data_IF_118502944348
#
_entry.id   IF_118502944348
#
_cell.length_a   1.000
_cell.length_b   1.000
_cell.length_c   1.000
_cell.angle_alpha   90.00
_cell.angle_beta   90.00
_cell.angle_gamma   90.00
#
_symmetry.space_group_name_H-M   'P 1'
#
loop_
_entity.id
_entity.type
_entity.pdbx_description
1 polymer ?
#
# COMPACT_ATOMS: atom_id res chain seq x y z
N UNK A 1 18.45 -9.06 21.42
CA UNK A 1 18.40 -9.78 20.06
C UNK A 1 18.46 -8.84 18.94
N UNK A 2 19.60 -8.12 18.49
CA UNK A 2 19.54 -6.96 17.30
C UNK A 2 19.38 -7.99 15.81
N UNK A 3 17.68 -8.33 15.67
CA UNK A 3 17.72 -8.70 14.33
C UNK A 3 18.36 -8.00 13.42
N UNK A 4 19.93 -8.26 12.63
CA UNK A 4 19.88 -7.51 11.78
C UNK A 4 19.46 -7.67 10.36
N UNK A 5 19.09 -6.85 9.81
CA UNK A 5 18.21 -6.30 8.55
C UNK A 5 18.89 -7.67 7.30
N UNK A 6 17.89 -8.74 6.84
CA UNK A 6 18.96 -9.45 5.92
C UNK A 6 18.99 -8.24 4.43
N UNK A 7 20.08 -8.95 3.64
CA UNK A 7 20.58 -8.46 2.48
C UNK A 7 19.65 -7.98 1.87
N UNK A 8 18.17 -8.54 1.59
CA UNK A 8 17.46 -7.89 0.93
C UNK A 8 16.37 -6.80 1.36
N UNK A 9 16.11 -7.05 2.78
CA UNK A 9 15.40 -6.03 3.31
C UNK A 9 16.44 -4.36 3.40
N UNK A 10 17.51 -4.77 3.28
CA UNK A 10 18.49 -3.65 3.07
C UNK A 10 18.15 -3.00 1.70
N UNK A 11 18.23 -3.95 0.92
CA UNK A 11 18.09 -3.41 -0.18
C UNK A 11 16.68 -3.54 -1.55
N UNK A 12 15.84 -3.32 0.01
CA UNK A 12 14.53 -4.39 -0.93
C UNK A 12 14.14 -2.45 -2.16
N UNK A 13 14.07 -1.44 -1.73
CA UNK A 13 13.71 0.03 -2.63
C UNK A 13 14.79 -0.19 -3.98
N UNK A 14 15.89 -0.84 -4.05
CA UNK A 14 16.79 -1.74 -5.21
C UNK A 14 15.53 -2.41 -6.03
N UNK A 15 15.38 -3.44 -5.20
CA UNK A 15 14.95 -4.52 -5.70
C UNK A 15 13.20 -4.07 -6.23
N UNK A 16 12.38 -3.11 -5.67
CA UNK A 16 11.28 -2.58 -6.00
C UNK A 16 11.40 -1.91 -7.48
N UNK A 17 12.45 -0.74 -7.70
CA UNK A 17 12.74 -0.10 -8.64
C UNK A 17 12.89 -1.33 -9.68
N UNK A 18 13.86 -1.99 -9.72
CA UNK A 18 14.42 -2.72 -10.97
C UNK A 18 12.88 -3.66 -11.73
N UNK A 19 12.06 -4.34 -10.57
CA UNK A 19 10.91 -5.17 -10.80
C UNK A 19 9.75 -4.22 -11.66
N UNK A 20 9.63 -2.78 -11.07
CA UNK A 20 9.41 -1.76 -11.79
C UNK A 20 9.73 -1.99 -13.28
N UNK A 21 10.92 -1.28 -13.52
CA UNK A 21 11.60 -0.85 -14.62
C UNK A 21 11.44 -2.44 -16.04
N UNK A 22 12.01 -3.29 -15.57
CA UNK A 22 11.40 -4.61 -16.03
C UNK A 22 9.97 -5.08 -16.33
N UNK A 23 8.92 -4.83 -15.77
CA UNK A 23 7.83 -4.93 -15.84
C UNK A 23 7.22 -4.12 -16.57
N UNK A 24 7.42 -2.70 -16.83
CA UNK A 24 7.44 -1.33 -17.75
C UNK A 24 8.09 -2.41 -19.21
N UNK A 25 9.01 -2.28 -19.06
CA UNK A 25 9.99 -3.01 -20.43
C UNK A 25 9.15 -4.49 -20.84
N UNK A 26 8.67 -4.95 -19.97
CA UNK A 26 8.19 -6.50 -20.47
C UNK A 26 6.77 -6.03 -20.72
N UNK A 27 6.13 -5.12 -20.18
CA UNK A 27 4.64 -4.63 -20.56
C UNK A 27 4.20 -4.17 -21.99
N UNK A 28 5.91 -3.29 -22.45
CA UNK A 28 5.95 -2.65 -24.22
C UNK A 28 5.95 -3.74 -25.02
N UNK A 29 7.69 -4.98 -24.69
CA UNK A 29 8.12 -5.40 -25.30
C UNK A 29 6.41 -7.05 -26.19
N UNK A 30 5.99 -6.88 -25.04
CA UNK A 30 5.50 -8.54 -24.75
C UNK A 30 3.41 -8.16 -25.17
N UNK A 31 2.69 -7.26 -25.56
CA UNK A 31 1.56 -7.04 -25.16
C UNK A 31 0.39 -8.12 -25.44
N UNK A 32 1.10 -9.35 -26.11
CA UNK A 32 0.18 -10.47 -25.58
C UNK A 32 0.10 -10.91 -23.94
N UNK A 33 1.34 -10.21 -23.15
CA UNK A 33 1.22 -10.44 -21.75
C UNK A 33 0.21 -9.86 -21.25
N UNK A 34 -0.22 -8.22 -21.60
CA UNK A 34 -1.42 -7.75 -21.32
C UNK A 34 -2.40 -8.04 -21.24
N UNK A 35 -2.51 -8.57 -22.52
CA UNK A 35 -3.81 -9.27 -23.65
C UNK A 35 -4.01 -10.06 -22.55
N UNK A 36 -3.00 -10.98 -21.85
CA UNK A 36 -3.42 -12.68 -21.33
C UNK A 36 -4.31 -11.76 -19.73
N UNK A 37 -3.44 -10.98 -19.44
CA UNK A 37 -3.94 -11.07 -17.84
C UNK A 37 -5.34 -9.69 -17.68
N UNK A 38 -5.80 -9.08 -19.11
CA UNK A 38 -6.63 -8.62 -18.69
C UNK A 38 -7.94 -9.67 -19.77
N UNK A 39 -7.39 -10.71 -20.21
CA UNK A 39 -8.24 -12.03 -20.64
C UNK A 39 -8.96 -12.47 -19.03
N UNK A 40 -7.86 -12.77 -18.02
CA UNK A 40 -8.33 -12.91 -16.90
C UNK A 40 -8.46 -11.99 -15.84
N UNK A 41 -9.70 -11.31 -16.51
CA UNK A 41 -10.21 -10.51 -16.00
C UNK A 41 -12.17 -10.57 -15.48
N UNK A 42 -12.07 -10.94 -14.38
CA UNK A 42 -14.03 -11.12 -14.05
C UNK A 42 -14.13 -9.04 -13.20
N UNK A 43 -15.24 -9.11 -13.52
CA UNK A 43 -15.47 -7.50 -13.29
C UNK A 43 -14.60 -6.23 -13.50
N UNK A 44 -14.23 -6.29 -13.99
CA UNK A 44 -12.51 -5.16 -14.40
C UNK A 44 -11.42 -5.46 -13.20
N UNK A 45 -11.12 -7.18 -12.70
CA UNK A 45 -10.28 -6.96 -11.25
C UNK A 45 -9.70 -8.61 -11.82
N UNK A 46 -8.64 -7.89 -12.24
CA UNK A 46 -7.51 -9.08 -12.58
C UNK A 46 -7.54 -9.78 -11.57
N UNK A 47 -7.56 -11.47 -11.61
CA UNK A 47 -7.94 -12.47 -10.67
C UNK A 47 -6.26 -12.61 -10.32
N UNK A 48 -4.99 -13.04 -10.90
CA UNK A 48 -3.44 -13.16 -10.57
C UNK A 48 -3.47 -11.86 -9.71
N UNK A 49 -3.70 -10.76 -10.00
CA UNK A 49 -2.87 -9.83 -9.12
C UNK A 49 -4.22 -9.74 -8.10
N UNK A 50 -5.19 -10.31 -7.95
CA UNK A 50 -6.19 -10.43 -6.64
C UNK A 50 -5.65 -11.26 -5.64
N UNK A 51 -5.44 -12.46 -6.37
CA UNK A 51 -4.67 -13.65 -5.57
C UNK A 51 -3.05 -12.72 -5.54
N UNK A 52 -2.20 -12.05 -6.06
CA UNK A 52 -0.78 -11.63 -5.06
C UNK A 52 -1.27 -10.63 -3.76
N UNK A 53 -2.03 -9.71 -4.04
CA UNK A 53 -2.62 -9.03 -3.18
C UNK A 53 -3.10 -9.68 -1.71
N UNK A 54 -3.72 -10.86 -2.36
CA UNK A 54 -4.36 -11.49 -1.00
C UNK A 54 -3.05 -12.57 -0.43
N UNK A 55 -2.41 -13.02 -0.96
CA UNK A 55 -1.39 -13.92 0.21
C UNK A 55 -0.50 -12.83 0.48
N UNK A 56 -0.51 -11.63 -0.15
CA UNK A 56 0.64 -10.46 0.60
C UNK A 56 0.12 -10.01 2.11
N UNK A 57 -1.40 -10.11 2.29
CA UNK A 57 -2.07 -9.27 2.91
C UNK A 57 -2.50 -10.64 4.42
N UNK A 58 -1.99 -12.10 4.13
CA UNK A 58 -2.56 -13.11 4.99
C UNK A 58 -1.37 -13.15 5.91
N UNK A 59 0.12 -13.35 5.77
CA UNK A 59 0.99 -13.15 6.65
C UNK A 59 0.67 -12.09 7.89
N UNK A 60 0.61 -11.09 7.59
CA UNK A 60 0.13 -9.76 8.49
C UNK A 60 -0.80 -10.07 9.35
N UNK A 61 -1.92 -10.22 8.42
CA UNK A 61 -3.63 -11.10 9.39
C UNK A 61 -3.14 -12.24 10.27
N UNK A 62 -2.33 -13.29 10.03
CA UNK A 62 -2.13 -14.27 10.82
C UNK A 62 -0.70 -13.38 12.68
N UNK A 63 -0.47 -12.57 11.94
CA UNK A 63 0.81 -12.02 13.29
C UNK A 63 -0.13 -11.31 14.10
N UNK A 64 -0.94 -11.15 14.47
CA UNK A 64 -2.41 -10.40 15.31
C UNK A 64 -2.40 -10.89 16.33
N UNK A 65 -2.11 -10.05 17.21
CA UNK A 65 -2.16 -10.11 18.56
C UNK A 65 -4.01 -9.68 19.18
N UNK A 66 -4.89 -9.93 19.29
CA UNK A 66 -6.26 -9.67 19.91
C UNK A 66 -5.69 -8.80 21.40
N UNK A 67 -5.28 -9.36 22.47
CA UNK A 67 -5.09 -8.22 23.36
C UNK A 67 -4.36 -7.52 23.66
N UNK A 68 -3.42 -7.05 22.52
CA UNK A 68 -2.84 -5.61 22.66
C UNK A 68 -3.61 -4.50 21.83
N UNK A 69 -4.96 -5.31 20.95
CA UNK A 69 -5.72 -4.21 20.65
C UNK A 69 -6.66 -3.89 21.61
N UNK A 70 -6.59 -4.12 22.50
CA UNK A 70 -7.41 -3.98 23.54
C UNK A 70 -6.98 -3.00 24.52
N UNK A 71 -5.42 -2.76 24.29
CA UNK A 71 -4.74 -1.65 25.18
C UNK A 71 -4.53 -0.37 24.55
N UNK A 72 -4.44 -1.25 22.98
CA UNK A 72 -4.35 0.51 22.32
C UNK A 72 -6.36 1.22 22.36
N UNK A 73 -7.27 0.25 22.22
CA UNK A 73 -8.50 1.00 22.41
C UNK A 73 -8.29 1.94 23.68
N UNK A 74 -7.47 1.80 24.85
CA UNK A 74 -7.46 2.49 25.86
C UNK A 74 -6.23 3.76 25.43
N UNK A 75 -5.90 4.24 24.86
CA UNK A 75 -5.29 5.08 24.12
C UNK A 75 -4.97 5.76 22.76
N UNK A 76 -6.54 5.82 22.12
CA UNK A 76 -6.88 6.37 20.48
C UNK A 76 -5.84 7.34 20.03
N UNK A 77 -4.98 8.13 20.76
CA UNK A 77 -5.15 9.27 20.06
C UNK A 77 -3.79 8.91 19.07
N UNK A 78 -2.75 8.13 18.75
CA UNK A 78 -1.80 7.87 17.80
C UNK A 78 -2.76 7.14 16.72
N UNK A 79 -4.03 6.21 16.39
CA UNK A 79 -4.78 6.18 15.72
C UNK A 79 -5.64 6.77 14.95
N UNK A 80 -5.74 7.93 15.96
CA UNK A 80 -6.76 9.29 15.26
C UNK A 80 -5.68 10.24 14.70
N UNK A 81 -5.15 10.35 14.83
CA UNK A 81 -3.89 11.24 14.26
C UNK A 81 -3.60 10.44 12.88
N UNK A 82 -3.22 9.50 12.71
CA UNK A 82 -3.51 8.76 11.65
C UNK A 82 -4.55 8.81 10.87
N UNK A 83 -5.91 8.36 11.31
CA UNK A 83 -6.86 8.34 10.79
C UNK A 83 -6.97 9.80 10.01
N UNK A 84 -6.45 11.06 10.80
CA UNK A 84 -6.96 12.39 10.29
C UNK A 84 -5.56 12.73 9.32
N UNK A 85 -4.57 11.99 9.42
CA UNK A 85 -3.72 12.11 8.10
C UNK A 85 -4.06 11.76 7.01
N UNK A 86 -4.42 10.55 7.16
CA UNK A 86 -5.11 9.60 5.79
C UNK A 86 -6.25 10.08 5.29
N UNK A 87 -7.25 10.28 5.58
CA UNK A 87 -8.57 10.76 5.22
C UNK A 87 -8.30 12.59 5.29
N UNK A 88 -8.06 12.58 5.46
CA UNK A 88 -7.64 14.77 5.58
C UNK A 88 -6.59 15.35 4.61
N UNK A 89 -5.38 15.16 5.27
CA UNK A 89 -3.91 15.53 5.42
C UNK A 89 -3.66 15.01 3.16
N UNK A 90 -4.11 13.79 3.36
CA UNK A 90 -3.59 13.08 2.33
C UNK A 90 -3.79 13.17 1.15
N UNK A 91 -5.73 13.18 0.96
CA UNK A 91 -6.83 13.98 0.07
C UNK A 91 -6.23 15.38 -0.01
N UNK A 92 -6.21 16.63 0.85
CA UNK A 92 -5.99 17.68 0.39
C UNK A 92 -4.45 18.29 -0.25
N UNK A 93 -3.79 17.40 0.15
CA UNK A 93 -2.25 17.30 -0.50
C UNK A 93 -2.34 16.91 -2.01
N UNK A 94 -2.66 15.41 -1.97
CA UNK A 94 -3.01 14.76 -3.33
C UNK A 94 -3.69 15.91 -4.53
N UNK A 95 -4.83 16.17 -3.86
CA UNK A 95 -5.30 17.38 -4.62
C UNK A 95 -4.61 18.61 -5.00
N UNK A 96 -4.10 19.22 -3.90
CA UNK A 96 -3.00 20.15 -4.39
C UNK A 96 -2.38 20.30 -5.00
N UNK A 97 -1.68 19.28 -5.22
CA UNK A 97 -0.60 18.61 -6.08
C UNK A 97 -1.13 18.26 -7.19
N UNK A 98 -2.05 17.78 -7.52
CA UNK A 98 -2.65 17.35 -8.64
C UNK A 98 -3.12 18.59 -9.58
N UNK A 99 -4.02 19.37 -9.31
CA UNK A 99 -4.18 20.48 -9.80
C UNK A 99 -2.88 21.73 -9.95
N UNK A 100 -1.90 21.40 -9.53
CA UNK A 100 -0.51 22.39 -9.53
C UNK A 100 -0.19 21.74 -10.58
N UNK A 101 0.20 20.27 -10.80
CA UNK A 101 1.08 19.54 -11.85
C UNK A 101 0.32 19.38 -13.01
N UNK A 102 -0.97 19.07 -13.09
CA UNK A 102 -1.65 18.33 -13.83
C UNK A 102 -2.52 19.27 -14.45
N UNK A 103 -2.47 20.32 -14.46
CA UNK A 103 -3.09 21.39 -14.79
C UNK A 103 -3.86 21.03 -16.34
N UNK A 104 -5.08 21.11 -17.11
CA UNK A 104 -5.69 20.58 -18.13
C UNK A 104 -5.77 19.26 -18.75
N UNK A 105 -5.37 18.21 -17.20
CA UNK A 105 -5.55 16.73 -17.52
C UNK A 105 -6.54 16.43 -16.84
N UNK A 106 -7.74 16.67 -16.70
CA UNK A 106 -8.92 15.84 -15.58
C UNK A 106 -8.96 15.02 -15.28
N UNK A 107 -8.68 13.79 -15.80
CA UNK A 107 -8.70 12.12 -15.59
C UNK A 107 -7.38 11.70 -15.05
N UNK A 108 -6.61 12.62 -15.09
CA UNK A 108 -5.31 12.25 -14.40
C UNK A 108 -5.18 13.11 -12.69
N UNK A 109 -5.85 14.22 -12.86
CA UNK A 109 -6.14 14.98 -11.86
C UNK A 109 -7.14 13.97 -10.55
N UNK A 110 -8.27 13.22 -11.44
CA UNK A 110 -9.06 12.59 -10.32
C UNK A 110 -8.53 11.62 -9.97
N UNK A 111 -7.37 10.56 -11.08
CA UNK A 111 -6.94 9.43 -10.29
C UNK A 111 -5.76 9.62 -9.70
N UNK A 112 -4.98 11.27 -8.99
CA UNK A 112 -4.07 11.10 -8.35
C UNK A 112 -4.30 11.54 -6.81
N UNK A 113 -5.83 12.07 -6.94
CA UNK A 113 -6.92 12.49 -5.75
C UNK A 113 -7.61 11.02 -5.59
N UNK A 114 -8.21 9.97 -6.42
CA UNK A 114 -8.44 8.48 -5.35
C UNK A 114 -6.99 7.78 -5.26
N UNK A 115 -6.00 7.72 -6.01
CA UNK A 115 -4.72 7.22 -5.31
C UNK A 115 -4.34 7.39 -3.82
N UNK A 116 -4.15 8.96 -4.47
CA UNK A 116 -3.89 9.83 -2.38
C UNK A 116 -5.05 9.62 -1.37
N UNK A 117 -6.19 9.58 -1.73
CA UNK A 117 -7.07 9.09 -0.85
C UNK A 117 -7.63 7.53 -0.23
N UNK A 118 -6.85 7.07 -1.41
CA UNK A 118 -6.98 5.38 -0.88
C UNK A 118 -5.73 4.81 0.19
N UNK A 119 -6.18 4.92 1.61
CA UNK A 119 -5.04 4.49 2.75
C UNK A 119 -4.23 2.43 1.81
N UNK A 120 -2.96 3.17 2.22
CA UNK A 120 -2.23 1.96 2.03
C UNK A 120 -2.01 1.04 2.92
N UNK A 121 -2.74 -0.20 2.76
CA UNK A 121 -2.76 -1.11 4.10
C UNK A 121 -1.60 -2.16 4.42
N UNK A 122 -1.29 -2.63 2.90
CA UNK A 122 0.20 -4.08 2.95
C UNK A 122 1.09 -3.33 3.50
N UNK A 123 1.34 -1.89 2.77
CA UNK A 123 2.61 -1.60 2.78
C UNK A 123 3.21 -0.91 4.30
N UNK A 124 2.33 -0.69 5.16
CA UNK A 124 2.69 -0.24 6.13
C UNK A 124 2.69 -1.39 7.39
N UNK A 125 2.46 -2.52 7.09
CA UNK A 125 2.55 -3.45 7.97
C UNK A 125 4.03 -3.82 8.04
N UNK A 126 4.33 -4.03 6.30
CA UNK A 126 5.67 -4.34 6.19
C UNK A 126 6.55 -3.37 6.62
N UNK A 127 6.46 -2.24 6.07
CA UNK A 127 7.46 -1.07 6.69
C UNK A 127 7.89 -0.85 8.26
N UNK A 128 6.42 -1.16 8.63
CA UNK A 128 6.09 -1.28 10.13
C UNK A 128 7.15 -2.28 10.70
N UNK A 129 7.14 -2.85 10.29
CA UNK A 129 7.89 -4.40 10.69
C UNK A 129 9.73 -4.32 10.97
N UNK A 130 9.67 -3.63 9.61
CA UNK A 130 11.05 -3.18 9.50
C UNK A 130 11.66 -2.01 10.62
N UNK A 131 10.99 -1.19 10.53
CA UNK A 131 11.28 -0.33 11.17
C UNK A 131 11.12 -0.36 12.89
N UNK A 132 10.92 -1.51 13.25
CA UNK A 132 10.36 -2.02 14.49
C UNK A 132 9.44 -1.34 15.18
N UNK A 133 8.33 -0.87 14.56
CA UNK A 133 7.14 -0.19 15.10
C UNK A 133 6.03 -1.33 15.42
N UNK A 134 5.10 -0.57 16.46
CA UNK A 134 4.04 -1.16 17.01
C UNK A 134 3.26 -1.77 15.39
N UNK A 135 3.56 -3.56 15.89
CA UNK A 135 2.57 -3.87 14.20
C UNK A 135 0.97 -3.73 14.74
N UNK A 136 0.79 -4.18 16.11
CA UNK A 136 -0.66 -3.84 16.83
C UNK A 136 -1.48 -2.74 16.29
N UNK A 137 -0.84 -1.97 16.60
CA UNK A 137 -1.25 -0.23 16.20
C UNK A 137 -1.20 -0.29 14.65
N UNK A 138 -0.62 -0.75 13.57
CA UNK A 138 -0.73 -0.56 12.30
C UNK A 138 -1.50 -1.80 11.43
N UNK A 139 -1.72 -2.84 12.23
CA UNK A 139 -3.20 -3.37 11.94
C UNK A 139 -4.38 -2.79 12.21
N UNK A 140 -4.33 -2.24 13.49
CA UNK A 140 -5.71 -1.38 13.70
C UNK A 140 -6.17 -0.33 12.65
N UNK A 141 -5.00 0.34 12.54
CA UNK A 141 -4.46 1.71 11.54
C UNK A 141 -5.43 1.51 9.92
N UNK A 142 -4.85 0.05 10.35
CA UNK A 142 -5.31 -0.49 8.42
C UNK A 142 -6.95 -0.92 8.57
N UNK A 143 -7.17 -1.32 9.93
CA UNK A 143 -8.21 -2.36 9.27
C UNK A 143 -9.23 -1.15 9.44
N UNK A 144 -9.49 0.43 10.51
CA UNK A 144 -9.96 1.17 10.33
C UNK A 144 -9.70 2.20 9.30
N UNK A 145 -9.31 2.20 8.17
CA UNK A 145 -8.77 2.76 7.36
C UNK A 145 -9.33 2.11 6.29
#
# INVERSE_FOLDING_TARGET
MEETLGKFEKYLYIWVTLCMILGLILSQALPAFSIMLNGWQIYGISIPIGICLFLMMYPALLNLQFEELKKLLKNPKPIVLTLISNWIVAPIVAAFLAYMFLNGHEQLIVSVILLGSSPGTAMVLVWGALAKGNQEQNVIVTSLN
#
